data_IF_029031683079
#
_entry.id   IF_029031683079
#
_cell.length_a   1.000
_cell.length_b   1.000
_cell.length_c   1.000
_cell.angle_alpha   90.00
_cell.angle_beta   90.00
_cell.angle_gamma   90.00
#
_symmetry.space_group_name_H-M   'P 1'
#
loop_
_entity.id
_entity.type
_entity.pdbx_description
1 polymer ?
#
# COMPACT_ATOMS: atom_id res chain seq x y z
N UNK A 1 10.76 -9.11 -22.87
CA UNK A 1 9.66 -10.08 -21.60
C UNK A 1 10.72 -10.88 -20.73
N UNK A 2 11.65 -11.72 -20.84
CA UNK A 2 12.73 -12.43 -20.05
C UNK A 2 13.58 -11.47 -19.35
N UNK A 3 14.05 -10.52 -19.90
CA UNK A 3 14.70 -9.03 -18.67
C UNK A 3 13.93 -8.72 -17.89
N UNK A 4 12.30 -8.41 -18.28
CA UNK A 4 11.75 -7.73 -17.28
C UNK A 4 11.39 -9.00 -15.75
N UNK A 5 11.00 -9.69 -16.66
CA UNK A 5 10.90 -10.74 -15.08
C UNK A 5 11.62 -10.48 -14.06
N UNK A 6 13.38 -10.90 -14.53
CA UNK A 6 14.40 -11.22 -13.82
C UNK A 6 14.24 -9.81 -13.13
N UNK A 7 14.49 -8.55 -13.64
CA UNK A 7 14.37 -7.45 -12.90
C UNK A 7 13.32 -6.77 -11.84
N UNK A 8 12.02 -7.82 -11.81
CA UNK A 8 11.21 -8.23 -11.40
C UNK A 8 11.17 -8.79 -9.94
N UNK A 9 12.03 -10.10 -10.27
CA UNK A 9 12.40 -10.60 -9.03
C UNK A 9 13.79 -10.23 -7.99
N UNK A 10 14.21 -9.44 -8.72
CA UNK A 10 15.40 -8.70 -8.13
C UNK A 10 15.16 -7.50 -7.40
N UNK A 11 13.89 -7.10 -7.73
CA UNK A 11 13.35 -5.74 -7.18
C UNK A 11 12.63 -6.55 -6.06
N UNK A 12 11.44 -7.89 -6.39
CA UNK A 12 10.54 -8.77 -5.27
C UNK A 12 12.06 -9.12 -4.21
N UNK A 13 12.78 -9.58 -4.23
CA UNK A 13 13.68 -9.88 -3.51
C UNK A 13 14.43 -8.89 -2.46
N UNK A 14 15.24 -7.74 -3.49
CA UNK A 14 15.48 -6.77 -2.22
C UNK A 14 13.95 -6.30 -1.58
N UNK A 15 12.58 -5.80 -2.09
CA UNK A 15 11.73 -5.60 -1.00
C UNK A 15 11.50 -6.48 0.67
N UNK A 16 12.10 -7.64 0.63
CA UNK A 16 11.41 -8.31 1.67
C UNK A 16 12.88 -8.85 2.15
N UNK A 17 14.05 -8.45 1.79
CA UNK A 17 15.85 -9.16 2.26
C UNK A 17 15.94 -8.90 3.87
N UNK A 18 15.25 -7.57 4.27
CA UNK A 18 15.29 -7.19 5.59
C UNK A 18 14.55 -8.12 6.73
N UNK A 19 13.15 -8.95 6.15
CA UNK A 19 12.31 -10.13 6.52
C UNK A 19 11.91 -9.71 8.13
N UNK A 20 11.66 -8.10 8.19
CA UNK A 20 10.93 -8.06 9.67
C UNK A 20 9.90 -8.33 10.24
N UNK A 21 9.01 -8.88 9.37
CA UNK A 21 8.03 -9.83 9.94
C UNK A 21 7.80 -11.13 9.26
N UNK A 22 8.67 -11.30 8.81
CA UNK A 22 8.79 -12.80 7.74
C UNK A 22 8.28 -12.25 6.39
N UNK A 23 8.24 -11.50 5.76
CA UNK A 23 7.49 -11.57 4.10
C UNK A 23 8.76 -12.09 3.39
N UNK A 24 10.12 -12.48 3.58
CA UNK A 24 10.65 -13.14 3.00
C UNK A 24 10.21 -14.60 2.57
N UNK A 25 9.76 -15.28 3.93
CA UNK A 25 9.47 -16.18 4.13
C UNK A 25 7.77 -16.25 3.23
N UNK A 26 7.09 -15.48 3.51
CA UNK A 26 5.81 -15.12 2.71
C UNK A 26 6.13 -15.27 1.00
N UNK A 27 7.05 -14.63 0.71
CA UNK A 27 7.29 -15.06 -0.74
C UNK A 27 7.31 -15.41 -1.42
N UNK A 28 7.59 -16.80 -0.80
CA UNK A 28 7.85 -18.32 -1.34
C UNK A 28 6.20 -18.61 -1.81
N UNK A 29 5.38 -18.27 -1.24
CA UNK A 29 3.77 -18.61 -1.46
C UNK A 29 3.82 -18.03 -2.63
N UNK A 30 4.18 -17.09 -3.15
CA UNK A 30 3.74 -16.06 -4.55
C UNK A 30 4.30 -16.68 -5.81
N UNK A 31 3.76 -16.67 -6.84
CA UNK A 31 4.23 -16.21 -8.00
C UNK A 31 5.10 -15.48 -8.68
N UNK A 32 6.26 -15.82 -8.80
CA UNK A 32 7.46 -14.64 -9.10
C UNK A 32 6.69 -13.89 -10.16
N UNK A 33 7.49 -12.12 -10.57
CA UNK A 33 6.93 -11.54 -10.70
C UNK A 33 5.79 -10.84 -11.17
N UNK A 34 5.34 -10.77 -9.32
CA UNK A 34 4.07 -10.23 -9.05
C UNK A 34 4.38 -8.95 -9.15
N UNK A 35 4.97 -8.24 -8.60
CA UNK A 35 5.56 -6.40 -8.86
C UNK A 35 5.46 -6.02 -10.77
N UNK A 36 5.54 -7.38 -11.36
CA UNK A 36 5.49 -6.97 -12.77
C UNK A 36 4.36 -6.99 -13.42
N UNK A 37 3.42 -7.60 -12.69
CA UNK A 37 1.73 -8.12 -13.21
C UNK A 37 1.11 -6.49 -12.33
N UNK A 38 1.30 -6.39 -11.10
CA UNK A 38 0.47 -5.42 -10.75
C UNK A 38 1.34 -3.72 -11.56
N UNK A 39 2.50 -3.75 -11.45
CA UNK A 39 2.67 -2.40 -12.53
C UNK A 39 2.43 -2.26 -14.07
N UNK A 40 2.63 -3.30 -14.83
CA UNK A 40 1.81 -3.39 -16.33
C UNK A 40 0.41 -3.24 -16.03
N UNK A 41 -0.70 -3.48 -14.97
CA UNK A 41 -1.82 -2.65 -14.80
C UNK A 41 -1.75 -1.33 -14.55
N UNK A 42 -1.10 -0.89 -13.86
CA UNK A 42 -0.76 0.37 -13.50
C UNK A 42 -0.44 1.71 -15.02
N UNK A 43 0.58 0.68 -15.37
CA UNK A 43 1.33 1.23 -16.65
C UNK A 43 0.20 1.88 -17.91
N UNK A 44 -0.81 0.94 -17.70
CA UNK A 44 -2.30 0.78 -18.86
C UNK A 44 -3.49 2.00 -18.32
N UNK A 45 -2.97 2.34 -16.73
CA UNK A 45 -4.14 3.21 -16.76
C UNK A 45 -3.62 4.75 -16.91
N UNK A 46 -4.88 5.78 -17.64
CA UNK A 46 -5.03 6.83 -17.84
C UNK A 46 -6.29 7.44 -16.91
N UNK A 47 -7.00 7.12 -16.36
CA UNK A 47 -8.35 7.46 -15.90
C UNK A 47 -8.02 7.17 -14.60
N UNK A 48 -9.24 6.68 -13.55
CA UNK A 48 -9.35 7.06 -12.11
C UNK A 48 -8.08 5.64 -11.75
N UNK A 49 -7.51 5.92 -10.54
CA UNK A 49 -6.88 4.78 -9.50
C UNK A 49 -7.12 5.54 -8.58
N UNK A 50 -7.88 4.23 -7.67
CA UNK A 50 -7.96 4.29 -6.42
C UNK A 50 -6.98 3.81 -5.22
N UNK A 51 -6.36 4.74 -4.79
CA UNK A 51 -5.03 4.33 -3.51
C UNK A 51 -6.26 4.18 -2.18
N UNK A 52 -6.31 3.16 -1.78
CA UNK A 52 -6.64 2.89 -0.63
C UNK A 52 -5.33 2.89 0.54
N UNK A 53 -5.59 3.64 1.71
CA UNK A 53 -4.50 3.50 2.97
C UNK A 53 -4.88 4.27 3.82
N UNK A 54 -3.78 4.05 5.35
CA UNK A 54 -4.48 4.49 6.51
C UNK A 54 -4.39 3.20 7.34
N UNK A 55 -3.22 2.84 8.46
CA UNK A 55 -3.63 2.11 9.35
C UNK A 55 -3.87 2.98 10.34
N UNK A 56 -5.15 2.77 11.49
CA UNK A 56 -5.35 3.51 12.95
C UNK A 56 -4.59 3.04 13.33
N UNK A 57 -3.81 3.90 14.35
CA UNK A 57 -3.09 4.01 15.14
C UNK A 57 -3.16 4.71 16.60
N UNK A 58 -3.65 4.21 17.71
CA UNK A 58 -4.31 5.58 19.08
C UNK A 58 -5.46 5.83 18.81
N UNK A 59 -5.77 7.17 18.13
CA UNK A 59 -6.25 8.14 17.41
C UNK A 59 -5.87 8.93 16.56
N UNK A 60 -5.08 8.49 15.93
CA UNK A 60 -4.29 8.90 14.75
C UNK A 60 -3.95 7.87 13.39
N UNK A 61 -2.68 8.00 12.49
CA UNK A 61 -2.99 6.91 11.60
C UNK A 61 -0.98 6.94 11.51
N UNK A 62 -0.77 6.24 10.59
CA UNK A 62 0.61 6.03 10.68
C UNK A 62 1.43 6.19 9.72
N UNK A 63 2.84 6.38 9.58
CA UNK A 63 3.34 6.78 8.64
C UNK A 63 3.47 5.53 7.62
N UNK A 64 3.75 4.17 7.40
CA UNK A 64 3.65 3.62 6.85
C UNK A 64 1.99 3.04 6.06
N UNK A 65 2.50 2.91 4.71
CA UNK A 65 0.68 3.31 3.74
C UNK A 65 1.34 4.57 3.42
N UNK A 66 0.73 5.61 3.83
CA UNK A 66 0.54 7.25 2.99
C UNK A 66 2.05 8.02 2.63
N UNK A 67 2.76 7.29 3.20
CA UNK A 67 3.99 7.77 2.13
C UNK A 67 4.23 6.91 0.81
N UNK A 68 4.02 6.24 0.65
CA UNK A 68 4.29 5.34 -0.65
C UNK A 68 2.73 5.56 -1.37
N UNK A 69 1.77 5.86 -0.45
CA UNK A 69 0.39 6.18 -1.23
C UNK A 69 0.28 7.47 -2.09
N UNK A 70 0.87 8.15 -1.28
CA UNK A 70 1.56 9.95 -1.81
C UNK A 70 2.57 9.21 -3.03
N UNK A 71 3.86 8.68 -3.03
CA UNK A 71 4.75 8.45 -3.86
C UNK A 71 3.84 8.14 -4.74
N UNK A 72 3.29 7.03 -5.14
CA UNK A 72 2.41 6.19 -6.02
C UNK A 72 1.38 7.48 -6.97
N UNK A 73 0.96 7.97 -5.90
CA UNK A 73 -0.31 9.05 -6.71
C UNK A 73 0.62 10.34 -7.31
N UNK A 74 1.68 10.79 -6.77
CA UNK A 74 2.54 11.90 -7.38
C UNK A 74 2.65 11.24 -8.98
N UNK A 75 3.67 9.79 -8.82
CA UNK A 75 4.02 9.25 -10.05
C UNK A 75 2.81 8.82 -10.77
N UNK A 76 1.68 8.75 -10.66
CA UNK A 76 0.61 8.34 -11.47
C UNK A 76 -0.05 9.39 -12.14
N UNK A 77 0.20 10.79 -11.20
CA UNK A 77 -0.73 11.44 -11.84
C UNK A 77 0.28 12.35 -12.99
N UNK A 78 1.54 12.01 -12.75
CA UNK A 78 2.98 12.41 -13.83
C UNK A 78 2.20 11.65 -14.82
N UNK A 79 2.23 10.71 -14.97
CA UNK A 79 2.26 9.54 -16.00
C UNK A 79 0.94 9.80 -16.61
N UNK A 80 -0.14 10.91 -16.09
CA UNK A 80 -1.12 10.99 -16.74
C UNK A 80 -2.48 10.37 -16.27
N UNK A 81 -2.33 9.71 -15.24
CA UNK A 81 -3.59 9.08 -14.57
C UNK A 81 -4.43 10.25 -13.69
N UNK A 82 -5.39 9.49 -13.15
CA UNK A 82 -5.87 10.61 -11.96
C UNK A 82 -6.20 9.84 -11.03
N UNK A 83 -5.32 9.65 -9.90
CA UNK A 83 -5.17 8.81 -8.68
C UNK A 83 -6.34 9.26 -7.63
N UNK A 84 -7.01 8.76 -6.63
CA UNK A 84 -7.81 9.55 -5.89
C UNK A 84 -7.17 8.60 -4.62
N UNK A 85 -6.74 9.24 -3.30
CA UNK A 85 -6.61 8.61 -2.06
C UNK A 85 -8.12 8.06 -1.94
N UNK A 86 -7.93 6.86 -0.96
CA UNK A 86 -9.45 6.20 -0.08
C UNK A 86 -9.10 6.35 1.04
N UNK A 87 -9.69 7.02 1.75
CA UNK A 87 -8.62 7.13 3.53
C UNK A 87 -10.33 7.38 4.71
N UNK A 88 -10.26 6.74 5.50
CA UNK A 88 -10.79 7.63 6.82
C UNK A 88 -10.30 8.64 7.77
N UNK A 89 -11.03 9.20 8.31
CA UNK A 89 -10.54 10.48 9.53
C UNK A 89 -9.22 9.28 10.47
N UNK A 90 -8.41 10.56 10.68
CA UNK A 90 -8.00 11.72 10.33
C UNK A 90 -7.39 12.25 9.21
N UNK A 91 -6.92 10.93 8.92
CA UNK A 91 -5.91 10.54 7.48
C UNK A 91 -6.62 11.71 6.02
N UNK A 92 -7.77 11.34 6.15
CA UNK A 92 -8.65 12.43 4.99
C UNK A 92 -8.71 13.43 5.40
N UNK A 93 -9.48 13.93 6.16
CA UNK A 93 -8.95 15.32 6.71
C UNK A 93 -7.46 16.06 6.28
N UNK A 94 -6.99 15.73 6.40
CA UNK A 94 -5.36 16.32 6.36
C UNK A 94 -4.87 16.19 5.17
N UNK A 95 -5.35 15.19 4.23
CA UNK A 95 -5.24 14.63 2.70
C UNK A 95 -5.76 15.74 1.50
N UNK A 96 -6.65 15.69 2.08
CA UNK A 96 -8.09 16.55 1.37
C UNK A 96 -7.92 17.65 0.79
N UNK A 97 -6.44 19.03 1.73
CA UNK A 97 -6.55 19.76 1.16
C UNK A 97 -5.80 19.82 0.14
N UNK A 98 -4.44 18.81 0.38
CA UNK A 98 -3.74 18.93 -1.16
C UNK A 98 -3.65 17.83 -2.14
N UNK A 99 -4.65 16.53 -1.98
CA UNK A 99 -4.78 15.74 -2.50
C UNK A 99 -5.98 15.77 -3.42
N UNK A 100 -6.40 14.97 -4.40
CA UNK A 100 -7.62 14.41 -4.36
C UNK A 100 -8.01 13.47 -3.65
N UNK A 101 -9.17 13.40 -2.37
CA UNK A 101 -9.32 11.80 -1.52
C UNK A 101 -11.24 12.20 -1.81
N UNK A 102 -11.48 10.67 -1.24
CA UNK A 102 -12.34 10.36 -1.38
C UNK A 102 -12.50 9.50 -0.05
N UNK A 103 -13.88 10.17 0.98
CA UNK A 103 -13.56 9.83 2.22
C UNK A 103 -14.06 8.56 2.68
N UNK A 104 -13.84 7.16 3.90
CA UNK A 104 -14.29 6.20 4.03
C UNK A 104 -14.46 6.50 5.44
N UNK A 105 -16.05 5.92 5.99
CA UNK A 105 -16.55 6.10 7.25
C UNK A 105 -15.76 5.24 8.27
N UNK A 106 -15.36 5.98 9.24
CA UNK A 106 -14.76 5.13 10.58
C UNK A 106 -15.63 4.41 11.15
N UNK A 107 -15.81 3.25 11.63
CA UNK A 107 -16.65 2.78 12.61
C UNK A 107 -17.78 2.73 12.22
N UNK A 108 -18.33 2.87 10.94
CA UNK A 108 -19.16 2.61 10.69
C UNK A 108 -19.53 0.60 9.94
N UNK A 109 -20.14 0.11 10.40
CA UNK A 109 -20.69 -1.21 9.94
C UNK A 109 -21.78 -1.21 8.96
N UNK A 110 -22.65 -0.24 8.70
CA UNK A 110 -24.05 -0.31 7.98
C UNK A 110 -23.59 0.60 6.96
N UNK A 111 -24.02 -0.21 5.94
CA UNK A 111 -23.86 0.20 4.30
C UNK A 111 -22.81 0.28 3.71
N UNK A 112 -21.65 -0.33 4.19
CA UNK A 112 -19.98 -0.13 3.64
C UNK A 112 -20.12 -0.48 2.08
N UNK A 113 -20.80 -1.84 1.55
CA UNK A 113 -20.64 -2.17 0.54
C UNK A 113 -21.79 -1.04 -0.43
N UNK A 114 -22.66 -0.85 -0.11
CA UNK A 114 -23.24 0.19 -1.20
C UNK A 114 -22.80 1.21 -1.07
N UNK A 115 -21.78 1.80 0.20
CA UNK A 115 -21.02 3.14 -0.69
C UNK A 115 -19.88 2.98 -1.28
N UNK A 116 -19.23 1.90 -1.53
CA UNK A 116 -17.91 1.10 -2.24
C UNK A 116 -18.98 1.28 -3.36
N UNK A 117 -20.25 0.38 -3.93
CA UNK A 117 -20.65 0.30 -4.99
C UNK A 117 -20.77 1.96 -5.24
N UNK A 118 -21.36 2.59 -4.96
CA UNK A 118 -21.74 4.34 -5.46
C UNK A 118 -20.72 4.42 -5.92
N UNK A 119 -19.19 4.83 -4.68
CA UNK A 119 -18.23 5.33 -5.21
C UNK A 119 -17.37 4.42 -6.70
N UNK A 120 -18.07 3.09 -6.64
CA UNK A 120 -16.83 2.33 -7.49
C UNK A 120 -17.91 2.82 -8.82
N UNK A 121 -19.12 3.08 -9.07
CA UNK A 121 -20.00 3.47 -10.19
C UNK A 121 -19.71 4.60 -10.50
N UNK A 122 -19.67 5.55 -10.08
CA UNK A 122 -19.29 6.92 -10.07
C UNK A 122 -18.01 7.10 -10.68
N UNK A 123 -16.90 6.73 -10.03
CA UNK A 123 -15.73 7.16 -10.62
C UNK A 123 -14.84 6.32 -11.46
N UNK A 124 -15.46 4.98 -11.56
CA UNK A 124 -15.18 4.30 -12.41
C UNK A 124 -13.83 3.37 -12.44
N UNK A 125 -13.08 3.49 -11.64
CA UNK A 125 -11.26 3.18 -11.33
C UNK A 125 -11.25 2.13 -12.84
N UNK A 126 -9.57 2.32 -13.17
CA UNK A 126 -9.58 1.54 -13.86
C UNK A 126 -8.61 0.14 -13.40
N UNK A 127 -8.16 0.45 -11.84
CA UNK A 127 -7.90 -0.19 -10.67
C UNK A 127 -7.45 0.72 -9.52
N UNK A 128 -8.02 -0.38 -8.50
CA UNK A 128 -7.79 -0.24 -7.29
C UNK A 128 -6.93 -0.75 -6.28
N UNK A 129 -5.84 0.11 -5.80
CA UNK A 129 -4.93 -0.50 -4.89
C UNK A 129 -4.75 -0.33 -3.63
N UNK A 130 -4.66 -1.41 -2.71
CA UNK A 130 -4.60 -0.76 -1.21
C UNK A 130 -3.26 -0.93 -0.51
N UNK A 131 -3.04 -0.07 0.26
CA UNK A 131 -1.40 0.05 0.73
C UNK A 131 -1.06 0.33 2.49
N UNK A 132 -1.14 -0.91 2.75
CA UNK A 132 -1.08 -0.96 4.77
C UNK A 132 -2.35 -0.48 5.14
N UNK A 133 -2.73 -1.29 4.55
CA UNK A 133 -4.85 -1.46 4.77
C UNK A 133 -5.04 -2.27 5.72
N UNK A 134 -5.26 -2.50 7.00
CA UNK A 134 -6.24 -3.46 7.77
C UNK A 134 -7.62 -4.09 7.03
N UNK A 135 -7.03 -5.73 6.53
CA UNK A 135 -8.10 -6.65 6.08
C UNK A 135 -9.18 -6.53 6.72
N UNK A 136 -10.34 -7.26 6.22
CA UNK A 136 -11.13 -8.24 7.62
C UNK A 136 -10.67 -9.75 7.52
N UNK A 137 -10.78 -9.95 9.17
CA UNK A 137 -10.06 -11.71 9.39
C UNK A 137 -11.32 -12.39 8.91
N UNK A 138 -10.99 -13.77 9.12
CA UNK A 138 -12.33 -14.51 8.87
C UNK A 138 -13.61 -14.45 9.42
N UNK A 139 -13.72 -13.84 10.83
CA UNK A 139 -14.42 -13.60 11.58
C UNK A 139 -15.25 -11.87 11.17
N UNK A 140 -14.82 -11.19 10.31
CA UNK A 140 -15.35 -10.07 10.14
C UNK A 140 -14.62 -9.16 10.35
N UNK A 141 -13.92 -9.03 11.45
CA UNK A 141 -13.28 -8.20 12.60
C UNK A 141 -11.90 -7.56 11.93
N UNK A 142 -11.11 -6.34 12.33
CA UNK A 142 -10.11 -6.44 11.53
C UNK A 142 -9.17 -6.28 13.05
N UNK A 143 -8.19 -7.09 12.67
CA UNK A 143 -7.00 -6.67 14.13
C UNK A 143 -5.22 -5.94 13.52
N UNK A 144 -4.61 -5.59 14.70
CA UNK A 144 -3.45 -5.15 14.44
C UNK A 144 -2.63 -6.14 14.83
N UNK A 145 -1.16 -6.04 14.72
CA UNK A 145 -0.21 -7.37 14.77
C UNK A 145 0.34 -7.48 16.34
N UNK A 146 -0.34 -6.94 17.14
CA UNK A 146 -0.73 -7.28 18.71
C UNK A 146 -1.65 -8.62 18.63
N UNK A 147 -2.98 -8.65 18.17
CA UNK A 147 -3.77 -9.41 17.77
C UNK A 147 -5.17 -8.75 18.34
N UNK A 148 -5.31 -7.44 19.02
CA UNK A 148 -6.13 -6.45 18.87
C UNK A 148 -7.34 -5.99 18.32
N UNK A 149 -8.48 -6.11 18.75
CA UNK A 149 -9.28 -5.79 18.10
C UNK A 149 -9.51 -4.22 17.59
N UNK A 150 -9.36 -3.65 16.46
CA UNK A 150 -8.95 -2.23 15.85
C UNK A 150 -10.17 -1.73 14.93
N UNK A 151 -11.63 -3.39 14.85
CA UNK A 151 -12.50 -2.65 13.96
C UNK A 151 -13.38 -1.50 14.56
N UNK A 152 -13.46 -1.17 15.73
CA UNK A 152 -14.48 0.41 16.02
C UNK A 152 -13.29 1.58 15.41
N UNK A 153 -12.27 1.49 14.85
CA UNK A 153 -11.44 2.60 14.03
C UNK A 153 -10.90 2.79 12.81
N UNK A 154 -11.07 1.42 12.49
CA UNK A 154 -11.18 0.89 11.03
C UNK A 154 -12.11 1.71 10.03
N UNK A 155 -11.44 2.16 8.88
CA UNK A 155 -12.76 2.85 8.30
C UNK A 155 -12.22 1.46 7.10
N UNK A 156 -13.18 0.83 6.84
CA UNK A 156 -13.34 -0.54 5.85
C UNK A 156 -12.93 -0.07 4.45
N UNK A 157 -12.00 -1.00 3.89
CA UNK A 157 -11.55 -0.84 2.41
C UNK A 157 -12.23 -1.78 1.62
N UNK A 158 -12.09 -2.93 2.38
CA UNK A 158 -12.35 -4.68 1.97
C UNK A 158 -13.54 -4.17 0.61
N UNK A 159 -14.53 -3.58 0.68
CA UNK A 159 -15.64 -3.89 -0.23
C UNK A 159 -15.21 -2.84 -1.74
N UNK A 160 -14.46 -1.95 -1.50
CA UNK A 160 -14.13 -1.27 -2.52
C UNK A 160 -13.30 -2.77 -3.71
N UNK A 161 -12.36 -3.62 -3.25
CA UNK A 161 -11.81 -4.36 -3.47
C UNK A 161 -12.49 -5.36 -3.73
N UNK A 162 -13.34 -6.11 -3.20
CA UNK A 162 -14.67 -6.93 -3.39
C UNK A 162 -15.47 -6.62 -4.15
N UNK A 163 -15.88 -5.66 -4.70
CA UNK A 163 -16.73 -4.88 -5.97
C UNK A 163 -16.50 -4.51 -6.71
N UNK A 164 -15.18 -4.28 -7.40
CA UNK A 164 -14.31 -3.62 -8.32
C UNK A 164 -14.30 -4.25 -9.23
N UNK A 165 -14.68 -3.74 -10.51
CA UNK A 165 -15.11 -4.89 -11.89
C UNK A 165 -13.43 -4.36 -12.69
N UNK A 166 -12.63 -3.58 -11.88
CA UNK A 166 -11.16 -3.51 -12.65
C UNK A 166 -10.27 -4.50 -11.67
N UNK A 167 -9.14 -4.85 -11.97
CA UNK A 167 -8.11 -5.49 -11.34
C UNK A 167 -7.56 -4.56 -10.05
N UNK A 168 -7.37 -5.65 -8.98
CA UNK A 168 -7.29 -5.34 -7.74
C UNK A 168 -5.87 -5.55 -7.52
N UNK A 169 -4.95 -4.86 -6.50
CA UNK A 169 -3.75 -4.47 -5.98
C UNK A 169 -3.70 -4.64 -4.98
N UNK A 170 -2.71 -5.19 -4.03
CA UNK A 170 -2.61 -4.98 -2.57
C UNK A 170 -1.12 -5.02 -2.30
N UNK A 171 -0.64 -4.20 -1.27
CA UNK A 171 0.63 -4.18 -0.61
C UNK A 171 1.01 -4.31 1.29
N UNK A 172 1.16 -5.18 1.47
CA UNK A 172 1.14 -5.33 2.81
C UNK A 172 2.22 -6.24 3.09
N UNK A 173 2.73 -5.82 4.52
CA UNK A 173 4.08 -6.86 5.29
C UNK A 173 3.77 -7.33 6.39
N UNK A 174 2.61 -7.35 6.97
CA UNK A 174 2.35 -7.95 8.37
C UNK A 174 1.14 -9.24 8.34
N UNK A 175 0.32 -9.58 7.48
CA UNK A 175 -0.20 -10.27 7.08
C UNK A 175 -1.78 -10.02 7.72
N UNK A 176 -1.93 -8.97 8.13
CA UNK A 176 -3.62 -8.62 8.80
C UNK A 176 -3.93 -7.28 7.66
N UNK A 177 -3.05 -7.40 6.60
CA UNK A 177 -3.27 -6.30 5.54
C UNK A 177 -4.22 -6.93 4.26
N UNK A 178 -4.91 -6.29 3.90
CA UNK A 178 -5.99 -6.76 2.52
C UNK A 178 -5.08 -7.57 1.58
N UNK A 179 -5.66 -8.21 0.89
CA UNK A 179 -4.64 -8.89 0.06
C UNK A 179 -3.97 -10.03 0.49
N UNK A 180 -3.24 -10.01 1.86
CA UNK A 180 -3.29 -11.31 2.33
C UNK A 180 -4.00 -12.30 2.58
N UNK A 181 -4.97 -12.21 2.41
CA UNK A 181 -5.93 -13.71 2.26
C UNK A 181 -5.42 -14.22 0.72
N UNK A 182 -4.90 -14.17 -0.01
CA UNK A 182 -4.82 -15.25 -1.24
C UNK A 182 -3.16 -15.75 -0.77
N UNK A 183 -2.48 -15.76 0.34
CA UNK A 183 -1.47 -16.32 1.03
C UNK A 183 -1.87 -16.61 2.36
N UNK A 184 -2.96 -16.83 2.93
CA UNK A 184 -3.66 -17.00 3.81
C UNK A 184 -3.20 -18.38 4.76
N UNK A 185 -2.65 -19.62 4.06
CA UNK A 185 -1.86 -20.70 4.66
C UNK A 185 -0.82 -20.60 4.88
N UNK A 186 -0.31 -19.30 4.19
CA UNK A 186 1.45 -19.24 4.83
C UNK A 186 1.89 -18.32 6.10
N UNK A 187 0.18 -16.70 5.79
CA UNK A 187 0.34 -16.34 6.67
C UNK A 187 0.05 -16.75 8.27
N UNK A 188 -1.16 -18.09 8.11
CA UNK A 188 -1.44 -18.77 9.21
C UNK A 188 -0.25 -19.32 9.56
N UNK A 189 1.16 -19.22 9.72
CA UNK A 189 2.48 -19.64 10.23
C UNK A 189 2.96 -18.48 11.29
N UNK A 190 2.41 -17.43 10.64
CA UNK A 190 3.06 -16.18 12.03
C UNK A 190 1.95 -16.19 13.05
N UNK A 191 2.60 -15.24 13.82
CA UNK A 191 2.10 -14.78 15.23
C UNK A 191 0.91 -13.99 14.84
N UNK A 192 0.06 -14.03 13.87
CA UNK A 192 -0.71 -12.70 13.80
C UNK A 192 -1.93 -13.84 13.23
N UNK A 193 -3.15 -12.62 13.22
CA UNK A 193 -4.54 -12.60 13.47
C UNK A 193 -4.57 -12.46 11.50
N UNK A 194 -4.73 -13.48 10.46
CA UNK A 194 -4.68 -13.33 9.25
C UNK A 194 -5.92 -12.26 8.63
N UNK A 195 -5.97 -11.33 7.16
CA UNK A 195 -6.37 -10.94 6.83
C UNK A 195 -7.17 -12.17 5.94
N UNK A 196 -8.63 -12.06 5.49
CA UNK A 196 -8.93 -12.83 4.71
C UNK A 196 -9.34 -12.13 3.12
N UNK A 197 -9.43 -11.08 3.42
CA UNK A 197 -9.88 -10.03 1.86
C UNK A 197 -8.40 -10.61 0.99
N UNK A 198 -9.23 -10.62 -0.20
CA UNK A 198 -8.15 -11.33 -1.37
C UNK A 198 -7.75 -9.84 -2.41
N UNK A 199 -7.22 -10.13 -3.41
CA UNK A 199 -6.83 -9.27 -4.26
C UNK A 199 -6.15 -10.21 -5.60
N UNK A 200 -6.22 -9.64 -6.70
CA UNK A 200 -6.01 -10.13 -8.22
C UNK A 200 -4.19 -10.09 -7.65
N UNK A 201 -3.78 -8.91 -7.32
CA UNK A 201 -2.38 -8.74 -7.32
C UNK A 201 -1.77 -8.35 -6.21
N UNK A 202 -1.21 -9.58 -4.85
CA UNK A 202 -0.91 -9.36 -3.74
C UNK A 202 0.74 -9.29 -3.93
N UNK A 203 1.29 -7.99 -3.45
CA UNK A 203 2.91 -7.42 -3.23
C UNK A 203 3.03 -7.80 -1.98
N UNK A 204 4.09 -8.09 -1.57
CA UNK A 204 5.12 -7.75 -0.58
C UNK A 204 6.36 -6.75 -0.18
N UNK A 205 6.34 -6.39 0.62
CA UNK A 205 7.63 -6.08 1.40
C UNK A 205 7.76 -5.73 2.58
N UNK A 206 8.90 -5.39 3.27
CA UNK A 206 8.99 -5.76 4.34
C UNK A 206 8.60 -3.89 5.05
N UNK A 207 8.24 -3.20 4.26
CA UNK A 207 7.43 -1.44 4.94
C UNK A 207 6.63 -1.49 3.94
N UNK A 208 5.10 -1.23 3.77
CA UNK A 208 4.61 -1.35 2.65
C UNK A 208 4.38 0.28 1.93
N UNK A 209 5.30 1.12 2.46
CA UNK A 209 5.62 2.38 1.47
C UNK A 209 6.78 2.26 0.43
N UNK A 210 7.44 0.83 0.80
CA UNK A 210 8.53 0.54 -0.05
C UNK A 210 8.46 0.06 -1.16
N UNK A 211 7.12 -0.94 -0.93
CA UNK A 211 6.50 -1.77 -2.18
C UNK A 211 5.37 -0.89 -3.19
N UNK A 212 4.97 0.44 -2.72
CA UNK A 212 4.78 1.36 -3.77
C UNK A 212 6.20 1.79 -4.68
N UNK A 213 7.41 2.15 -4.04
CA UNK A 213 8.71 2.55 -4.62
C UNK A 213 8.68 1.41 -5.94
N UNK A 214 8.85 -0.26 -5.31
CA UNK A 214 8.91 -1.41 -6.37
C UNK A 214 8.12 -1.38 -7.66
N UNK A 215 6.45 -0.34 -7.30
CA UNK A 215 5.90 -0.49 -8.76
C UNK A 215 6.41 0.84 -9.49
N UNK A 216 7.11 1.95 -8.61
CA UNK A 216 7.22 3.23 -9.34
C UNK A 216 8.67 2.88 -10.14
N UNK A 217 9.65 1.96 -10.00
CA UNK A 217 10.65 1.47 -10.22
C UNK A 217 10.32 0.66 -11.64
N UNK A 218 9.61 -0.39 -11.54
CA UNK A 218 9.47 -0.64 -12.91
C UNK A 218 8.46 -0.13 -14.06
N UNK A 219 7.62 0.78 -13.31
CA UNK A 219 7.29 2.32 -14.00
C UNK A 219 8.18 2.68 -14.96
N UNK A 220 8.96 3.19 -14.38
CA UNK A 220 10.54 4.24 -14.58
C UNK A 220 11.28 3.28 -15.66
N UNK A 221 11.35 2.23 -15.64
CA UNK A 221 12.34 0.97 -16.46
C UNK A 221 11.05 1.17 -17.94
N UNK A 222 9.83 0.90 -17.87
CA UNK A 222 8.40 1.31 -19.15
C UNK A 222 8.51 2.50 -19.82
N UNK A 223 8.61 3.35 -19.22
CA UNK A 223 8.54 4.96 -19.42
C UNK A 223 10.27 5.83 -19.79
N UNK A 224 11.43 5.08 -19.75
CA UNK A 224 12.49 5.10 -19.81
C UNK A 224 12.79 6.58 -19.46
N UNK A 225 12.47 6.76 -17.94
CA UNK A 225 12.36 8.12 -16.83
C UNK A 225 12.70 7.74 -15.91
N UNK A 226 13.58 8.47 -14.82
CA UNK A 226 13.81 8.12 -13.27
C UNK A 226 12.15 8.53 -12.88
N UNK A 227 11.42 8.03 -12.39
CA UNK A 227 10.26 8.23 -11.04
C UNK A 227 11.08 8.26 -10.15
N UNK A 228 11.71 7.23 -9.59
CA UNK A 228 11.98 7.13 -8.29
C UNK A 228 12.81 8.39 -7.64
N UNK A 229 13.62 9.33 -8.99
CA UNK A 229 14.28 10.42 -8.28
C UNK A 229 13.35 11.63 -7.84
N UNK A 230 12.26 11.47 -7.99
CA UNK A 230 10.82 12.51 -7.49
C UNK A 230 10.94 12.10 -6.36
N UNK A 231 10.61 10.50 -5.67
CA UNK A 231 10.05 10.65 -4.49
C UNK A 231 11.18 10.74 -3.51
N UNK A 232 10.37 11.90 -2.81
CA UNK A 232 10.77 12.34 -1.81
C UNK A 232 10.45 11.71 -0.17
N UNK A 233 11.02 10.67 0.77
CA UNK A 233 10.32 9.96 1.44
C UNK A 233 10.48 11.03 2.62
N UNK A 234 11.25 11.73 3.01
CA UNK A 234 11.74 12.52 4.20
C UNK A 234 10.52 13.65 4.37
N UNK A 235 10.74 14.65 3.02
CA UNK A 235 9.42 15.54 2.66
C UNK A 235 8.38 14.56 2.93
N UNK A 236 7.60 13.82 2.51
CA UNK A 236 6.57 13.41 2.97
C UNK A 236 5.73 12.55 4.53
N UNK A 237 7.20 11.94 4.66
CA UNK A 237 7.14 12.17 6.17
C UNK A 237 7.14 13.28 7.23
N UNK A 238 7.99 14.55 6.57
CA UNK A 238 7.90 15.51 7.40
C UNK A 238 6.26 16.15 7.16
N UNK A 239 5.74 16.00 6.06
CA UNK A 239 4.25 16.43 5.56
C UNK A 239 3.51 15.80 6.88
N UNK A 240 3.58 14.32 7.07
CA UNK A 240 2.50 13.24 7.64
C UNK A 240 2.58 14.10 9.13
N UNK A 241 3.80 13.84 9.53
CA UNK A 241 4.02 14.12 10.98
C UNK A 241 3.50 15.82 11.68
N UNK A 242 4.06 16.72 10.71
CA UNK A 242 3.22 17.79 10.89
C UNK A 242 1.71 17.98 11.11
N UNK A 243 1.51 16.80 10.68
CA UNK A 243 -0.38 16.48 10.72
C UNK A 243 -0.84 15.67 11.56
N UNK A 244 0.78 14.84 12.35
CA UNK A 244 -0.03 14.48 13.93
C UNK A 244 -0.01 12.58 13.44
N UNK A 245 0.83 12.49 12.25
CA UNK A 245 1.39 11.06 12.30
C UNK A 245 2.26 10.74 13.05
N UNK A 246 1.96 8.62 13.06
CA UNK A 246 2.64 8.00 14.01
C UNK A 246 3.93 7.24 13.73
N UNK A 247 4.42 6.48 14.30
CA UNK A 247 5.15 5.12 13.59
C UNK A 247 4.17 3.85 14.04
N UNK A 248 4.06 3.29 13.41
CA UNK A 248 3.05 2.39 13.67
C UNK A 248 3.31 1.31 14.68
N UNK A 249 5.00 1.38 15.15
CA UNK A 249 5.77 0.17 15.83
C UNK A 249 5.92 1.04 17.58
N UNK A 250 6.46 2.18 17.46
CA UNK A 250 6.93 3.31 18.85
C UNK A 250 5.86 3.85 19.12
N UNK A 251 5.08 4.09 18.20
CA UNK A 251 3.52 5.32 18.49
C UNK A 251 3.99 6.63 18.53
N UNK A 252 5.28 7.09 18.38
CA UNK A 252 5.71 8.49 18.89
C UNK A 252 5.93 9.04 17.13
N UNK A 253 5.06 10.67 17.34
CA UNK A 253 5.30 11.02 16.13
C UNK A 253 7.00 10.91 15.80
N UNK A 254 7.66 10.56 14.88
CA UNK A 254 9.04 10.48 14.59
C UNK A 254 9.21 10.14 13.24
N UNK A 255 10.43 10.71 12.01
CA UNK A 255 10.44 10.39 10.77
C UNK A 255 10.60 9.18 10.88
N UNK A 256 9.65 8.58 10.92
CA UNK A 256 10.20 6.94 10.94
C UNK A 256 9.24 6.01 10.10
N UNK A 257 9.18 5.02 9.73
CA UNK A 257 8.39 4.07 8.77
C UNK A 257 8.82 2.40 9.34
N UNK A 258 8.25 2.08 10.11
CA UNK A 258 7.85 1.09 11.09
C UNK A 258 9.17 1.05 12.01
N UNK A 259 9.60 1.76 13.01
CA UNK A 259 11.11 2.19 13.68
C UNK A 259 11.87 2.03 13.04
N UNK A 260 11.89 2.42 11.31
CA UNK A 260 12.82 2.51 10.44
C UNK A 260 13.22 3.59 10.45
N UNK A 261 14.72 4.53 10.65
CA UNK A 261 14.40 5.95 10.44
C UNK A 261 14.37 6.17 8.45
N UNK A 262 14.17 7.81 8.30
CA UNK A 262 14.05 7.72 6.92
C UNK A 262 14.59 7.15 6.21
N UNK A 263 16.41 7.18 6.23
CA UNK A 263 17.46 6.86 5.51
C UNK A 263 17.13 5.66 4.82
N UNK A 264 16.56 5.03 5.64
CA UNK A 264 16.33 3.09 5.18
C UNK A 264 15.51 3.35 4.04
N UNK A 265 14.36 4.00 4.10
CA UNK A 265 13.32 3.89 3.09
C UNK A 265 14.32 4.69 1.61
N UNK A 266 15.64 5.35 2.31
CA UNK A 266 16.20 6.71 1.07
C UNK A 266 17.13 5.31 0.39
N UNK A 267 17.83 4.89 1.29
CA UNK A 267 18.41 3.38 0.59
C UNK A 267 17.96 2.55 0.13
N UNK A 268 16.52 2.05 -0.11
CA UNK A 268 15.88 1.27 -0.78
C UNK A 268 15.49 1.78 -1.98
N UNK A 269 14.97 3.50 -2.37
CA UNK A 269 14.96 3.72 -3.26
C UNK A 269 16.85 3.85 -4.27
N UNK A 270 17.06 4.34 -3.41
CA UNK A 270 18.75 4.01 -4.15
C UNK A 270 19.13 2.85 -4.69
N UNK A 271 18.73 1.91 -3.68
CA UNK A 271 18.94 0.37 -4.21
C UNK A 271 18.12 0.18 -5.81
N UNK A 272 16.64 0.13 -5.47
CA UNK A 272 15.76 0.33 -6.73
C UNK A 272 16.19 1.26 -8.12
N UNK A 273 16.83 2.46 -7.62
CA UNK A 273 17.36 2.88 -9.04
C UNK A 273 18.26 2.92 -9.42
N UNK A 274 19.25 1.49 -8.57
CA UNK A 274 20.58 1.20 -9.51
C UNK A 274 20.22 0.08 -10.30
N UNK A 275 19.35 -0.92 -9.19
CA UNK A 275 18.82 -2.25 -10.09
C UNK A 275 18.24 -1.39 -11.80
N UNK A 276 17.61 -0.60 -11.81
CA UNK A 276 16.57 -0.31 -13.42
C UNK A 276 17.73 0.48 -13.78
N UNK A 277 18.99 0.62 -13.77
CA UNK A 277 19.75 1.51 -14.32
C UNK A 277 19.94 2.96 -14.45
N UNK A 278 19.45 3.84 -13.39
CA UNK A 278 19.62 4.92 -12.67
C UNK A 278 20.07 5.42 -11.88
N UNK A 279 20.53 6.68 -11.93
CA UNK A 279 22.01 7.22 -11.05
C UNK A 279 21.37 8.46 -10.55
#
# INVERSE_FOLDING_TARGET
MKPLLSLSRQIEDLLVARNLRGMQQLQQALRPGYYLRAARILNQCQGVVFIGTGFPVADTFETDGPVGAIALYDCLQQLGARPVLVCGDPLYSVLKTDYHCHPLPVNSQQNLAALAAEALQHYQPQAVISIERPGRAQDGKYYNMRGEDISGRCASFDDFMTLAACPTLAIGDGGNEIGMGNIKTAVGKLNIIPAATECDELLLADVSNWGAYGLIALLSVWREQDLLAQVQPLRILQYLSDRGSVDGVSRLNTLTEDSLDASEGIAVLGSLRALCGFS
#
